data_IF_304166750594
#
_entry.id   IF_304166750594
#
_cell.length_a   1.000
_cell.length_b   1.000
_cell.length_c   1.000
_cell.angle_alpha   90.00
_cell.angle_beta   90.00
_cell.angle_gamma   90.00
#
_symmetry.space_group_name_H-M   'P 1'
#
loop_
_entity.id
_entity.type
_entity.pdbx_description
1 polymer ?
#
# COMPACT_ATOMS: atom_id res chain seq x y z
N UNK A 1 -18.70 7.79 70.26
CA UNK A 1 -17.19 8.19 69.77
C UNK A 1 -17.17 7.63 68.19
N UNK A 2 -16.64 8.60 67.41
CA UNK A 2 -16.61 8.07 66.29
C UNK A 2 -14.66 7.15 65.77
N UNK A 3 -14.42 6.61 65.04
CA UNK A 3 -13.04 5.84 65.38
C UNK A 3 -12.51 7.01 64.28
N UNK A 4 -11.52 7.46 63.82
CA UNK A 4 -10.57 7.72 63.22
C UNK A 4 -10.15 7.20 61.93
N UNK A 5 -10.13 7.14 60.63
CA UNK A 5 -9.64 6.73 59.48
C UNK A 5 -8.29 6.73 59.41
N UNK A 6 -7.68 5.67 59.35
CA UNK A 6 -5.97 5.81 58.87
C UNK A 6 -5.52 5.28 57.83
N UNK A 7 -5.05 6.10 57.23
CA UNK A 7 -4.31 5.71 55.54
C UNK A 7 -3.12 5.63 55.31
N UNK A 8 -2.84 4.86 54.62
CA UNK A 8 -1.92 4.09 53.80
C UNK A 8 -0.69 4.70 53.24
N UNK A 9 0.39 4.87 53.59
CA UNK A 9 1.48 5.61 53.23
C UNK A 9 1.63 4.80 51.05
N UNK A 10 2.19 5.73 50.75
CA UNK A 10 2.64 5.07 48.92
C UNK A 10 3.96 4.49 48.95
N UNK A 11 4.78 4.38 47.82
CA UNK A 11 5.93 4.23 47.75
C UNK A 11 6.95 5.72 47.67
N UNK A 12 7.77 5.20 48.44
CA UNK A 12 9.02 6.62 48.53
C UNK A 12 9.20 6.89 46.96
N UNK A 13 9.22 8.46 46.63
CA UNK A 13 9.56 8.66 44.87
C UNK A 13 10.66 8.02 43.82
N UNK A 14 11.70 8.50 45.40
CA UNK A 14 13.24 7.58 45.09
C UNK A 14 12.95 5.88 44.52
N UNK A 15 12.19 5.35 44.91
CA UNK A 15 11.89 3.99 44.74
C UNK A 15 10.61 3.59 44.00
N UNK A 16 9.84 4.57 43.39
CA UNK A 16 8.52 4.65 41.99
C UNK A 16 8.84 3.27 41.57
N UNK A 17 10.00 3.46 40.80
CA UNK A 17 10.81 2.40 39.47
C UNK A 17 10.46 0.95 40.42
N UNK A 18 10.20 0.63 41.32
CA UNK A 18 10.29 -0.56 42.02
C UNK A 18 8.63 -0.99 41.78
N UNK A 19 7.66 -0.16 41.75
CA UNK A 19 6.34 -0.51 41.59
C UNK A 19 6.03 0.07 42.49
N UNK A 20 4.65 -0.31 43.43
CA UNK A 20 4.16 -0.54 44.35
C UNK A 20 4.69 -0.87 45.71
N UNK A 21 4.30 -0.10 46.50
CA UNK A 21 4.99 -0.72 48.09
C UNK A 21 4.37 -1.31 48.21
N UNK A 22 4.26 -3.20 48.46
CA UNK A 22 3.62 -4.09 48.96
C UNK A 22 3.08 -3.91 50.65
N UNK A 23 1.72 -4.07 51.15
CA UNK A 23 1.29 -3.89 52.48
C UNK A 23 0.99 -5.12 52.61
N UNK A 24 0.66 -5.36 54.26
CA UNK A 24 0.47 -6.57 54.89
C UNK A 24 -0.85 -7.50 54.08
N UNK A 25 -1.65 -6.82 53.79
CA UNK A 25 -2.86 -7.26 52.50
C UNK A 25 -2.62 -7.82 51.38
N UNK A 26 -1.83 -7.39 50.57
CA UNK A 26 -0.96 -7.86 49.55
C UNK A 26 0.08 -9.07 49.66
N UNK A 27 1.13 -8.82 50.73
CA UNK A 27 1.62 -10.28 51.28
C UNK A 27 0.82 -10.87 51.86
N UNK A 28 -0.46 -11.06 52.25
CA UNK A 28 -1.63 -12.20 52.44
C UNK A 28 -1.80 -13.00 51.14
N UNK A 29 -1.73 -11.98 50.10
CA UNK A 29 -2.53 -12.42 48.66
C UNK A 29 -1.47 -13.07 47.75
N UNK A 30 -0.75 -12.68 48.19
CA UNK A 30 0.78 -13.49 47.20
C UNK A 30 0.97 -14.67 48.18
N UNK A 31 1.33 -14.44 49.20
CA UNK A 31 1.22 -16.32 50.28
C UNK A 31 0.30 -16.93 50.02
N UNK A 32 -0.67 -16.49 50.03
CA UNK A 32 -1.81 -17.19 49.67
C UNK A 32 -1.73 -18.17 48.08
N UNK A 33 -1.40 -17.11 47.27
CA UNK A 33 -1.41 -17.77 45.72
C UNK A 33 -0.12 -18.91 45.87
N UNK A 34 1.36 -18.21 46.46
CA UNK A 34 2.33 -19.46 45.94
C UNK A 34 1.77 -20.43 47.36
N UNK A 35 0.96 -20.58 48.05
CA UNK A 35 0.87 -21.80 49.06
C UNK A 35 -0.30 -22.36 47.87
N UNK A 36 -1.09 -22.33 47.37
CA UNK A 36 -1.94 -22.76 46.32
C UNK A 36 -1.05 -23.54 45.44
N UNK A 37 -0.30 -22.59 44.83
CA UNK A 37 0.08 -23.02 43.49
C UNK A 37 1.14 -24.45 43.99
N UNK A 38 2.18 -24.67 45.14
CA UNK A 38 3.19 -25.17 45.72
C UNK A 38 1.76 -26.68 46.13
N UNK A 39 0.87 -26.44 46.59
CA UNK A 39 -0.21 -27.48 46.99
C UNK A 39 -0.76 -28.13 45.83
N UNK A 40 -0.90 -27.70 44.62
CA UNK A 40 -0.95 -28.11 43.59
C UNK A 40 -0.16 -28.99 42.25
N UNK A 41 1.26 -28.44 43.17
CA UNK A 41 2.28 -29.07 42.29
C UNK A 41 2.77 -29.90 43.01
N UNK A 42 2.45 -30.20 44.11
CA UNK A 42 2.53 -31.11 45.54
C UNK A 42 2.46 -32.62 44.61
N UNK A 43 0.51 -31.89 44.79
CA UNK A 43 -0.56 -33.24 44.46
C UNK A 43 -0.24 -33.65 42.85
N UNK A 44 0.39 -32.86 42.18
CA UNK A 44 0.63 -33.60 40.95
C UNK A 44 1.86 -34.32 40.62
N UNK A 45 2.75 -34.10 41.47
CA UNK A 45 4.07 -34.66 41.60
C UNK A 45 3.39 -36.34 42.52
N UNK A 46 3.09 -36.31 43.23
CA UNK A 46 2.15 -37.44 43.39
C UNK A 46 1.48 -38.11 42.58
N UNK A 47 0.99 -38.27 42.29
CA UNK A 47 -0.04 -38.59 40.79
C UNK A 47 0.87 -38.73 39.81
N UNK A 48 2.20 -38.13 39.49
CA UNK A 48 2.90 -38.44 38.73
C UNK A 48 3.82 -39.48 39.21
N UNK A 49 4.13 -39.72 40.47
CA UNK A 49 5.07 -40.98 40.86
C UNK A 49 4.27 -41.93 41.26
N UNK A 50 2.57 -42.00 41.54
CA UNK A 50 1.65 -43.21 41.81
C UNK A 50 1.54 -43.57 40.14
N UNK A 51 1.89 -43.50 39.50
CA UNK A 51 1.15 -43.65 37.94
C UNK A 51 1.72 -45.02 37.70
N UNK A 52 0.60 -45.89 37.01
CA UNK A 52 0.62 -47.56 36.47
C UNK A 52 1.43 -47.12 35.22
N UNK A 53 2.34 -47.66 35.07
CA UNK A 53 2.79 -47.89 33.59
C UNK A 53 1.89 -48.57 32.28
N UNK A 54 1.00 -48.99 33.08
CA UNK A 54 0.49 -50.53 32.13
C UNK A 54 -1.11 -49.58 31.73
N UNK A 55 -0.90 -48.46 32.46
CA UNK A 55 -2.60 -47.98 32.37
C UNK A 55 -2.99 -47.48 30.58
N UNK A 56 -4.18 -47.60 30.62
CA UNK A 56 -4.72 -47.57 29.21
C UNK A 56 -6.18 -46.89 29.55
N UNK A 57 -6.23 -45.87 28.67
CA UNK A 57 -7.87 -45.09 28.14
C UNK A 57 -7.99 -44.89 26.99
N UNK A 58 -9.22 -45.04 26.78
CA UNK A 58 -9.55 -45.07 25.29
C UNK A 58 -9.00 -43.62 24.51
N UNK A 59 -8.92 -42.60 24.69
CA UNK A 59 -8.22 -41.04 24.85
C UNK A 59 -7.33 -41.27 24.21
N UNK A 60 -6.08 -41.75 24.86
CA UNK A 60 -4.96 -42.42 24.12
C UNK A 60 -4.98 -42.82 23.11
N UNK A 61 -5.81 -43.32 22.24
CA UNK A 61 -6.00 -43.45 21.00
C UNK A 61 -5.70 -42.23 20.09
N UNK A 62 -6.78 -41.21 20.60
CA UNK A 62 -6.43 -40.20 19.57
C UNK A 62 -5.64 -38.94 20.51
N UNK A 63 -5.35 -39.17 21.00
CA UNK A 63 -4.30 -38.11 21.88
C UNK A 63 -3.03 -38.30 21.88
N UNK A 64 -2.10 -37.32 21.36
CA UNK A 64 -0.99 -37.43 20.78
C UNK A 64 0.24 -36.72 22.01
N UNK A 65 1.12 -37.35 22.46
CA UNK A 65 2.15 -36.62 23.26
C UNK A 65 3.47 -36.57 22.42
N UNK A 66 4.41 -35.29 22.29
CA UNK A 66 5.60 -35.34 21.58
C UNK A 66 6.61 -34.83 23.03
N UNK A 67 7.33 -35.02 23.57
CA UNK A 67 8.58 -34.84 24.22
C UNK A 67 7.64 -35.10 25.80
N UNK A 68 7.00 -36.23 25.52
CA UNK A 68 6.04 -36.38 27.25
C UNK A 68 5.09 -34.81 27.60
N UNK A 69 4.65 -33.89 26.44
CA UNK A 69 4.00 -32.97 26.54
C UNK A 69 2.48 -33.45 25.66
N UNK A 70 1.63 -33.43 26.10
CA UNK A 70 0.16 -33.85 25.46
C UNK A 70 -0.04 -32.70 24.43
N UNK A 71 -0.35 -32.67 23.38
CA UNK A 71 -0.57 -31.89 22.10
C UNK A 71 -2.13 -31.82 21.93
N UNK A 72 -2.69 -30.64 21.98
CA UNK A 72 -4.17 -30.77 21.46
C UNK A 72 -4.25 -30.29 19.94
N UNK A 73 -5.28 -31.13 19.87
CA UNK A 73 -5.47 -30.62 17.81
C UNK A 73 -6.35 -28.73 18.08
N UNK A 74 -5.25 -28.10 17.23
CA UNK A 74 -5.91 -26.38 16.53
C UNK A 74 -6.91 -26.63 15.92
N UNK A 75 -7.20 -27.86 15.11
CA UNK A 75 -8.63 -27.97 14.49
C UNK A 75 -7.93 -27.12 12.77
N UNK A 76 -6.71 -27.69 12.55
CA UNK A 76 -6.43 -27.54 11.05
C UNK A 76 -6.35 -29.12 10.34
N UNK A 77 -6.65 -29.27 9.61
CA UNK A 77 -7.43 -30.09 9.11
C UNK A 77 -6.53 -30.78 7.68
N UNK A 78 -6.24 -31.50 7.05
CA UNK A 78 -5.83 -32.06 5.99
C UNK A 78 -6.84 -31.87 4.79
N UNK A 79 -6.95 -30.93 3.87
CA UNK A 79 -7.97 -30.59 2.79
C UNK A 79 -7.88 -31.89 1.94
N UNK A 80 -8.87 -32.13 1.53
CA UNK A 80 -8.98 -32.71 -0.29
C UNK A 80 -8.51 -31.87 -1.31
N UNK A 81 -7.50 -32.67 -2.02
CA UNK A 81 -6.88 -31.91 -3.35
C UNK A 81 -8.17 -31.26 -4.19
N UNK A 82 -9.45 -31.70 -4.12
CA UNK A 82 -10.11 -30.87 -5.37
C UNK A 82 -11.04 -29.90 -4.13
N UNK A 83 -11.03 -29.71 -2.91
CA UNK A 83 -11.38 -28.80 -1.78
C UNK A 83 -10.39 -27.56 -2.24
N UNK A 84 -9.19 -27.65 -2.09
CA UNK A 84 -7.71 -27.19 -2.70
C UNK A 84 -8.12 -26.21 -3.59
N UNK A 85 -8.43 -26.88 -4.57
CA UNK A 85 -8.31 -26.65 -6.14
C UNK A 85 -9.07 -25.44 -6.13
N UNK A 86 -10.62 -25.92 -5.15
CA UNK A 86 -11.66 -24.82 -5.66
C UNK A 86 -11.80 -23.48 -5.22
N UNK A 87 -10.89 -23.34 -4.09
CA UNK A 87 -10.41 -22.57 -2.82
C UNK A 87 -9.50 -21.56 -3.40
N UNK A 88 -8.46 -22.31 -4.25
CA UNK A 88 -7.48 -21.43 -5.04
C UNK A 88 -7.81 -20.99 -6.91
N UNK A 89 -9.15 -21.84 -6.88
CA UNK A 89 -10.08 -21.18 -8.35
C UNK A 89 -10.40 -20.00 -8.04
N UNK A 90 -11.21 -19.95 -6.72
CA UNK A 90 -11.81 -18.71 -5.98
C UNK A 90 -11.21 -17.48 -5.58
N UNK A 91 -10.14 -17.50 -5.18
CA UNK A 91 -8.47 -16.97 -4.66
C UNK A 91 -8.03 -16.12 -5.70
N UNK A 92 -7.87 -16.75 -7.29
CA UNK A 92 -7.44 -16.38 -8.52
C UNK A 92 -8.46 -16.02 -8.76
N UNK A 93 -9.32 -15.49 -8.92
CA UNK A 93 -10.71 -15.07 -9.26
C UNK A 93 -11.30 -13.78 -8.66
N UNK A 94 -10.84 -13.36 -7.37
CA UNK A 94 -10.49 -12.51 -6.19
C UNK A 94 -9.52 -11.90 -6.61
N UNK A 95 -8.51 -12.03 -6.97
CA UNK A 95 -7.35 -11.49 -7.42
C UNK A 95 -7.68 -11.03 -8.67
N UNK A 96 -8.09 -11.26 -9.39
CA UNK A 96 -8.48 -10.88 -11.32
C UNK A 96 -9.05 -9.82 -10.74
N UNK A 97 -10.11 -9.62 -10.07
CA UNK A 97 -10.74 -8.80 -9.90
C UNK A 97 -10.46 -7.34 -9.48
N UNK A 98 -9.55 -7.70 -8.13
CA UNK A 98 -8.68 -6.56 -8.00
C UNK A 98 -7.91 -6.11 -8.56
N UNK A 99 -7.34 -6.80 -9.41
CA UNK A 99 -6.31 -6.07 -10.57
C UNK A 99 -7.31 -5.46 -11.79
N UNK A 100 -8.64 -6.21 -12.02
CA UNK A 100 -9.77 -5.15 -12.99
C UNK A 100 -9.72 -3.57 -12.25
N UNK A 101 -9.99 -3.75 -11.04
CA UNK A 101 -10.49 -2.78 -10.10
C UNK A 101 -9.13 -1.65 -9.95
N UNK A 102 -8.26 -2.08 -9.80
CA UNK A 102 -6.88 -1.19 -9.66
C UNK A 102 -6.47 -0.54 -11.19
N UNK A 103 -6.84 -1.20 -12.21
CA UNK A 103 -6.51 -0.51 -13.30
C UNK A 103 -6.99 0.70 -14.07
N UNK A 104 -8.65 -0.03 -13.68
CA UNK A 104 -9.64 1.39 -13.79
C UNK A 104 -9.10 2.34 -12.71
N UNK A 105 -8.87 2.57 -11.33
CA UNK A 105 -8.41 3.33 -10.64
C UNK A 105 -7.41 4.54 -11.34
N UNK A 106 -6.36 3.18 -11.85
CA UNK A 106 -4.66 4.34 -12.64
C UNK A 106 -5.50 4.91 -13.59
N UNK A 107 -6.42 3.90 -14.27
CA UNK A 107 -6.62 4.67 -15.65
C UNK A 107 -7.75 5.82 -15.63
N UNK A 108 -8.04 6.24 -14.20
CA UNK A 108 -8.94 7.22 -14.14
C UNK A 108 -8.11 8.62 -13.53
N UNK A 109 -7.10 7.94 -12.33
CA UNK A 109 -5.90 9.11 -12.10
C UNK A 109 -5.09 9.54 -12.83
N UNK A 110 -5.08 8.43 -13.73
CA UNK A 110 -4.10 9.30 -14.99
C UNK A 110 -4.82 10.31 -16.05
N UNK A 111 -5.95 10.02 -16.29
CA UNK A 111 -6.73 10.74 -17.05
C UNK A 111 -7.09 12.19 -16.36
N UNK A 112 -7.22 12.45 -14.94
CA UNK A 112 -7.39 13.08 -14.14
C UNK A 112 -6.10 14.19 -13.71
N UNK A 113 -4.75 13.15 -14.04
CA UNK A 113 -3.02 14.02 -14.10
C UNK A 113 -3.11 14.69 -15.34
N UNK A 114 -3.58 14.00 -16.38
CA UNK A 114 -3.86 14.80 -17.80
C UNK A 114 -4.73 16.20 -17.60
N UNK A 115 -5.81 16.66 -17.27
CA UNK A 115 -6.29 17.41 -16.94
C UNK A 115 -5.57 18.51 -16.28
N UNK A 116 -5.43 18.15 -15.09
CA UNK A 116 -4.31 18.78 -13.78
C UNK A 116 -2.55 19.38 -14.26
N UNK A 117 -2.55 18.72 -15.70
CA UNK A 117 -0.87 19.20 -15.83
C UNK A 117 -1.19 20.83 -16.27
N UNK A 118 -0.23 21.48 -15.59
CA UNK A 118 -0.14 22.68 -15.66
C UNK A 118 0.77 22.66 -17.25
N UNK A 119 0.25 24.03 -17.40
CA UNK A 119 0.32 24.62 -18.65
C UNK A 119 2.03 25.10 -18.68
N UNK A 120 2.93 24.61 -19.85
CA UNK A 120 4.44 24.64 -19.61
C UNK A 120 4.89 25.87 -19.73
N UNK A 121 4.68 27.41 -18.99
CA UNK A 121 4.34 28.47 -19.05
C UNK A 121 5.35 28.97 -18.48
N UNK A 122 6.20 28.51 -17.55
CA UNK A 122 7.44 28.83 -16.88
C UNK A 122 8.27 27.61 -16.80
N UNK A 123 10.00 28.51 -17.06
CA UNK A 123 11.28 27.44 -17.37
C UNK A 123 11.52 27.00 -16.17
N UNK A 124 11.25 26.23 -15.42
CA UNK A 124 11.53 24.83 -14.99
C UNK A 124 10.76 23.60 -15.25
N UNK A 125 12.39 23.43 -15.89
CA UNK A 125 12.33 21.75 -16.46
C UNK A 125 11.47 21.03 -15.91
N UNK A 126 10.22 20.23 -15.75
CA UNK A 126 9.62 19.50 -15.22
C UNK A 126 8.38 19.50 -15.65
N UNK A 127 8.21 18.38 -16.95
CA UNK A 127 6.84 18.49 -17.73
C UNK A 127 6.18 17.64 -16.95
N UNK A 128 5.00 17.47 -17.04
CA UNK A 128 3.82 16.35 -16.18
C UNK A 128 4.16 15.16 -16.91
N UNK A 129 4.15 15.14 -18.01
CA UNK A 129 5.40 13.85 -18.58
C UNK A 129 6.39 13.40 -17.89
N UNK A 130 7.18 13.97 -17.36
CA UNK A 130 8.33 13.37 -16.63
C UNK A 130 8.16 13.19 -15.09
N UNK A 131 7.17 13.81 -14.46
CA UNK A 131 6.84 13.60 -13.32
C UNK A 131 6.41 11.89 -13.19
N UNK A 132 5.57 12.14 -14.00
CA UNK A 132 4.40 10.31 -14.35
C UNK A 132 5.40 9.28 -14.72
N UNK A 133 6.50 9.45 -15.62
CA UNK A 133 7.56 8.78 -15.91
C UNK A 133 8.32 8.36 -14.66
N UNK A 134 8.83 9.50 -13.54
CA UNK A 134 9.34 9.19 -12.42
C UNK A 134 8.80 8.32 -11.23
N UNK A 135 6.92 8.78 -10.94
CA UNK A 135 6.52 8.24 -10.23
C UNK A 135 5.97 6.54 -10.59
N UNK A 136 6.31 5.98 -12.14
CA UNK A 136 6.46 5.15 -12.58
C UNK A 136 6.91 4.14 -12.44
N UNK A 137 8.53 4.72 -12.64
CA UNK A 137 9.97 4.34 -12.50
C UNK A 137 9.96 3.91 -10.62
N UNK A 138 9.48 5.10 -10.04
CA UNK A 138 9.79 4.66 -8.39
C UNK A 138 8.57 3.40 -7.95
N UNK A 139 7.58 3.49 -8.52
CA UNK A 139 6.62 2.18 -8.46
C UNK A 139 7.19 1.11 -8.93
N UNK A 140 7.85 1.01 -10.25
CA UNK A 140 8.63 -0.08 -10.85
C UNK A 140 9.54 -0.77 -9.31
N UNK A 141 9.91 0.50 -8.93
CA UNK A 141 11.16 0.01 -7.57
C UNK A 141 10.30 -0.66 -6.38
N UNK A 142 9.01 0.07 -6.49
CA UNK A 142 8.76 -0.37 -4.81
C UNK A 142 8.59 0.69 -3.98
N UNK A 143 9.15 2.05 -4.57
CA UNK A 143 9.06 3.16 -3.63
C UNK A 143 7.68 3.69 -3.67
N UNK A 144 6.83 3.95 -3.15
CA UNK A 144 5.65 4.91 -2.37
C UNK A 144 6.15 5.98 -2.51
N UNK A 145 5.51 7.40 -2.95
CA UNK A 145 6.29 9.05 -3.03
C UNK A 145 4.96 9.14 -1.82
N UNK A 146 6.23 9.94 -0.40
CA UNK A 146 5.32 10.17 0.39
C UNK A 146 5.44 11.76 0.09
N UNK A 147 4.59 12.45 0.22
CA UNK A 147 4.63 14.11 -0.31
C UNK A 147 5.21 14.89 1.18
N UNK A 148 5.76 14.44 1.84
CA UNK A 148 6.39 15.07 2.95
C UNK A 148 7.84 14.91 2.93
N UNK A 149 8.72 13.95 2.06
CA UNK A 149 10.16 13.44 1.75
C UNK A 149 10.50 13.36 0.47
N UNK A 150 10.47 14.38 -0.37
CA UNK A 150 11.45 14.50 -1.72
C UNK A 150 12.07 15.34 -1.47
N UNK A 151 13.45 15.37 -1.69
CA UNK A 151 14.97 15.92 -2.17
C UNK A 151 15.28 16.05 -3.39
N UNK A 152 15.36 17.14 -4.13
CA UNK A 152 15.99 17.19 -5.21
C UNK A 152 17.00 16.46 -5.25
N UNK A 153 16.98 15.44 -6.93
CA UNK A 153 17.89 15.10 -7.83
C UNK A 153 18.19 14.98 -8.86
N UNK A 154 19.12 15.53 -9.55
CA UNK A 154 19.06 16.43 -11.08
C UNK A 154 19.94 14.82 -11.46
N UNK A 155 18.40 14.16 -13.00
CA UNK A 155 18.71 13.64 -14.18
C UNK A 155 19.02 14.61 -14.75
N UNK A 156 19.99 14.10 -16.26
CA UNK A 156 19.60 14.86 -17.30
C UNK A 156 19.16 14.00 -18.21
N UNK A 157 18.44 13.83 -18.78
CA UNK A 157 17.87 13.52 -20.18
C UNK A 157 16.76 13.89 -20.96
N UNK A 158 17.07 13.68 -22.04
CA UNK A 158 16.68 15.06 -23.12
C UNK A 158 15.72 14.88 -24.07
N UNK A 159 14.81 14.75 -23.72
CA UNK A 159 13.32 14.57 -24.80
C UNK A 159 12.72 16.03 -25.61
N UNK A 160 12.38 16.16 -26.86
CA UNK A 160 12.45 17.37 -27.60
C UNK A 160 11.00 17.99 -27.29
N UNK A 161 10.95 19.06 -26.73
CA UNK A 161 9.53 19.92 -26.98
C UNK A 161 8.69 19.81 -27.97
N UNK A 162 7.93 19.42 -28.39
CA UNK A 162 7.04 20.44 -29.05
C UNK A 162 6.01 21.47 -28.29
N UNK A 163 6.23 22.50 -28.60
CA UNK A 163 5.59 23.61 -28.39
C UNK A 163 4.51 23.72 -28.82
N UNK A 164 3.66 24.91 -28.91
CA UNK A 164 2.73 25.62 -29.68
C UNK A 164 3.30 26.01 -30.48
N UNK A 165 3.09 26.12 -31.79
CA UNK A 165 3.89 26.55 -33.18
C UNK A 165 2.83 28.27 -33.35
N UNK A 166 3.21 29.04 -33.99
CA UNK A 166 2.32 30.39 -33.91
C UNK A 166 3.38 30.53 -35.27
N UNK A 167 2.22 30.52 -36.27
CA UNK A 167 3.10 31.19 -37.90
C UNK A 167 2.17 32.44 -38.07
N UNK A 168 3.35 33.28 -38.43
CA UNK A 168 3.04 34.82 -38.66
C UNK A 168 3.22 34.90 -40.09
N UNK A 169 2.59 35.99 -40.87
CA UNK A 169 2.58 36.12 -42.10
C UNK A 169 3.80 36.66 -42.78
N UNK A 170 3.72 37.38 -41.63
CA UNK A 170 5.08 38.73 -42.06
C UNK A 170 5.77 38.63 -40.60
N UNK A 171 7.24 39.12 -40.76
CA UNK A 171 8.54 38.66 -40.01
C UNK A 171 8.20 40.37 -39.03
N UNK A 172 7.53 41.32 -39.23
CA UNK A 172 7.05 42.30 -38.31
C UNK A 172 5.75 42.00 -37.17
N UNK A 173 5.16 40.92 -38.03
CA UNK A 173 3.91 40.35 -37.31
C UNK A 173 4.45 39.62 -35.76
N UNK A 174 5.65 38.60 -36.62
CA UNK A 174 5.96 38.07 -35.54
C UNK A 174 7.09 39.02 -33.79
N UNK A 175 7.78 39.85 -34.25
CA UNK A 175 8.26 40.51 -33.93
C UNK A 175 7.32 41.43 -32.40
N UNK A 176 6.37 42.29 -33.12
CA UNK A 176 5.36 42.62 -32.58
C UNK A 176 4.46 41.55 -31.53
N UNK A 177 4.27 40.19 -31.92
CA UNK A 177 3.55 39.00 -31.18
C UNK A 177 4.45 38.50 -29.70
N UNK A 178 5.35 38.93 -29.89
CA UNK A 178 6.44 39.16 -28.74
C UNK A 178 6.55 40.08 -28.09
N UNK A 179 6.31 41.89 -28.19
CA UNK A 179 6.41 42.51 -27.79
C UNK A 179 4.97 43.06 -26.61
N UNK A 180 4.03 42.56 -27.61
CA UNK A 180 2.40 42.58 -26.55
C UNK A 180 2.84 41.50 -25.49
N UNK A 181 3.33 40.48 -25.10
CA UNK A 181 3.35 39.54 -24.23
C UNK A 181 3.93 40.29 -22.85
N UNK A 182 4.71 41.53 -23.12
CA UNK A 182 5.34 41.72 -22.31
C UNK A 182 4.86 43.57 -21.72
N UNK A 183 3.76 44.32 -22.33
CA UNK A 183 3.20 44.98 -21.69
C UNK A 183 2.41 44.94 -20.50
N UNK A 184 2.56 44.88 -19.26
CA UNK A 184 0.91 44.85 -17.90
C UNK A 184 0.17 45.59 -18.28
N UNK A 185 -0.65 45.43 -19.43
CA UNK A 185 -1.40 46.12 -19.58
C UNK A 185 -2.87 46.13 -18.04
N UNK A 186 -2.64 47.60 -17.52
CA UNK A 186 -3.38 48.45 -16.66
C UNK A 186 -5.10 48.33 -17.03
N UNK A 187 -5.78 47.14 -17.10
CA UNK A 187 -6.99 47.55 -17.15
C UNK A 187 -7.65 47.67 -18.08
N UNK A 188 -8.14 47.12 -19.30
CA UNK A 188 -8.93 46.88 -20.20
C UNK A 188 -9.85 45.65 -20.03
N UNK A 189 -10.96 45.96 -20.39
CA UNK A 189 -11.68 44.31 -20.20
C UNK A 189 -11.49 44.04 -21.62
N UNK A 190 -10.32 43.23 -22.14
CA UNK A 190 -10.53 42.18 -22.94
C UNK A 190 -11.79 41.22 -23.76
N UNK A 191 -12.31 41.45 -24.65
CA UNK A 191 -13.68 40.87 -24.60
C UNK A 191 -13.49 39.39 -24.62
N UNK A 192 -13.60 38.42 -23.76
CA UNK A 192 -13.29 36.82 -24.09
C UNK A 192 -13.60 36.43 -25.21
N UNK A 193 -12.34 35.97 -26.16
CA UNK A 193 -12.72 35.27 -27.32
C UNK A 193 -13.74 34.10 -27.08
N UNK A 194 -14.49 34.13 -27.40
CA UNK A 194 -15.53 33.03 -27.72
C UNK A 194 -14.75 31.68 -28.47
N UNK A 195 -14.45 31.17 -27.24
CA UNK A 195 -13.77 29.41 -28.20
C UNK A 195 -14.73 28.88 -28.86
N UNK A 196 -16.37 28.87 -28.84
CA UNK A 196 -17.15 28.08 -29.26
C UNK A 196 -17.68 26.83 -28.70
N UNK A 197 -17.84 26.99 -27.33
CA UNK A 197 -18.23 26.60 -26.36
C UNK A 197 -19.71 26.59 -26.19
N UNK A 198 -20.22 25.25 -26.71
CA UNK A 198 -21.83 26.49 -26.45
C UNK A 198 -22.15 26.30 -25.18
N UNK A 199 -22.88 27.88 -24.47
CA UNK A 199 -23.03 28.06 -23.28
C UNK A 199 -24.15 27.17 -23.57
N UNK A 200 -24.39 27.23 -21.95
CA UNK A 200 -26.04 26.43 -22.11
C UNK A 200 -27.34 27.27 -21.88
N UNK A 201 -27.69 27.25 -22.64
CA UNK A 201 -28.95 28.00 -23.13
C UNK A 201 -29.74 27.99 -21.72
N UNK A 202 -30.29 29.39 -21.18
CA UNK A 202 -30.96 29.56 -19.89
C UNK A 202 -32.61 29.38 -20.56
N UNK A 203 -33.39 28.02 -20.20
CA UNK A 203 -34.52 27.08 -19.84
C UNK A 203 -35.14 28.28 -19.23
N UNK A 204 -36.06 28.98 -19.78
CA UNK A 204 -36.98 29.89 -19.19
C UNK A 204 -37.84 29.22 -18.38
N UNK A 205 -37.33 28.87 -17.11
CA UNK A 205 -38.63 28.74 -15.51
C UNK A 205 -38.30 29.73 -14.89
N UNK A 206 -39.19 30.51 -14.60
CA UNK A 206 -39.59 31.53 -14.13
C UNK A 206 -39.00 31.41 -12.33
N UNK A 207 -37.39 32.28 -12.09
CA UNK A 207 -36.78 32.26 -11.04
C UNK A 207 -37.23 33.00 -10.47
N UNK A 208 -38.04 32.58 -8.90
CA UNK A 208 -37.47 33.07 -8.10
C UNK A 208 -36.25 34.14 -7.87
N UNK A 209 -36.50 35.17 -7.24
CA UNK A 209 -34.98 36.03 -6.79
C UNK A 209 -34.26 34.69 -6.52
N UNK A 210 -33.49 34.62 -6.88
CA UNK A 210 -31.90 34.21 -6.44
C UNK A 210 -31.01 35.14 -6.14
N UNK A 211 -30.35 35.10 -4.54
CA UNK A 211 -29.18 35.95 -4.28
C UNK A 211 -28.24 36.07 -5.33
N UNK A 212 -28.14 37.41 -5.60
CA UNK A 212 -26.43 37.71 -6.28
C UNK A 212 -25.85 37.22 -6.52
N UNK A 213 -25.08 36.40 -7.22
CA UNK A 213 -23.54 35.11 -6.96
C UNK A 213 -22.46 36.53 -5.96
N UNK A 214 -22.19 35.71 -4.66
CA UNK A 214 -20.81 36.26 -4.17
C UNK A 214 -19.87 35.83 -5.00
N UNK A 215 -19.43 37.43 -5.34
CA UNK A 215 -18.52 37.00 -5.90
C UNK A 215 -17.11 36.71 -4.74
N UNK A 216 -16.69 35.48 -4.79
CA UNK A 216 -15.49 35.12 -3.66
C UNK A 216 -14.39 35.25 -4.09
N UNK A 217 -14.00 36.75 -3.70
CA UNK A 217 -12.59 36.81 -3.91
C UNK A 217 -11.42 35.72 -3.70
N UNK A 218 -11.16 34.52 -4.32
CA UNK A 218 -10.06 33.72 -4.33
C UNK A 218 -8.45 34.18 -4.65
N UNK A 219 -8.12 33.93 -3.43
CA UNK A 219 -7.02 34.20 -3.62
C UNK A 219 -6.14 33.28 -4.48
N UNK A 220 -5.72 33.72 -5.61
CA UNK A 220 -4.76 33.23 -6.36
C UNK A 220 -3.99 32.09 -6.39
N UNK A 221 -3.21 32.50 -5.23
CA UNK A 221 -2.03 31.88 -4.81
C UNK A 221 -2.22 30.90 -3.45
N UNK A 222 -3.09 31.29 -3.00
CA UNK A 222 -3.75 29.75 -1.95
C UNK A 222 -4.40 28.89 -2.64
N UNK A 223 -5.24 29.05 -3.99
CA UNK A 223 -5.88 27.75 -5.26
C UNK A 223 -4.45 27.77 -6.01
N UNK A 224 -3.67 27.80 -6.25
CA UNK A 224 -2.14 27.52 -6.63
C UNK A 224 -1.86 26.38 -5.86
N UNK A 225 -1.59 26.87 -4.52
CA UNK A 225 -1.29 25.81 -3.91
C UNK A 225 -2.27 24.56 -3.74
N UNK A 226 -3.24 24.66 -3.47
CA UNK A 226 -4.35 23.77 -3.26
C UNK A 226 -4.13 23.09 -4.58
N UNK A 227 -4.61 23.58 -5.68
CA UNK A 227 -4.09 22.44 -6.85
C UNK A 227 -3.07 22.13 -6.95
N UNK A 228 -1.72 22.44 -6.63
CA UNK A 228 -0.45 21.31 -6.41
C UNK A 228 -0.52 20.20 -5.40
N UNK A 229 -1.26 20.57 -4.20
CA UNK A 229 -1.28 19.66 -3.49
C UNK A 229 -1.97 18.65 -3.75
N UNK A 230 -3.49 19.03 -4.37
CA UNK A 230 -4.00 17.55 -5.20
C UNK A 230 -3.36 17.12 -6.00
N UNK A 231 -2.84 17.66 -6.56
CA UNK A 231 -1.83 16.78 -7.84
C UNK A 231 -0.98 16.09 -7.29
N UNK A 232 0.16 16.76 -6.24
CA UNK A 232 0.68 15.69 -5.48
C UNK A 232 0.43 14.72 -4.99
N UNK A 233 -1.08 14.27 -4.17
CA UNK A 233 -2.20 13.82 -3.43
C UNK A 233 -2.60 12.22 -4.89
N UNK A 234 -2.50 12.75 -6.08
CA UNK A 234 -3.13 12.22 -7.02
C UNK A 234 -1.61 11.20 -7.86
N UNK A 235 -0.63 11.95 -7.98
CA UNK A 235 0.88 11.03 -7.89
C UNK A 235 1.27 10.10 -7.03
N UNK A 236 0.86 10.64 -5.32
CA UNK A 236 1.01 9.58 -4.49
C UNK A 236 0.41 8.38 -4.62
N UNK A 237 -1.16 8.61 -4.85
CA UNK A 237 -2.32 7.58 -4.85
C UNK A 237 -1.78 6.82 -6.33
N UNK A 238 -1.20 7.29 -7.01
CA UNK A 238 -1.25 6.63 -8.46
C UNK A 238 -0.16 5.69 -8.44
N UNK A 239 1.10 6.51 -7.23
CA UNK A 239 2.14 5.40 -7.34
C UNK A 239 1.83 3.88 -6.27
N UNK A 240 0.54 4.26 -5.32
CA UNK A 240 0.26 3.23 -4.05
C UNK A 240 -0.38 2.27 -5.55
N UNK A 241 -0.98 2.35 -5.97
CA UNK A 241 -2.19 1.77 -7.09
C UNK A 241 -1.22 0.69 -8.06
N UNK A 242 0.01 1.68 -8.63
CA UNK A 242 0.94 0.86 -9.41
C UNK A 242 1.58 0.03 -8.91
N UNK A 243 2.19 0.10 -7.69
CA UNK A 243 2.64 -0.36 -6.52
C UNK A 243 1.68 -1.78 -6.10
N UNK A 244 0.44 -1.78 -5.98
CA UNK A 244 -0.60 -2.75 -5.31
C UNK A 244 -0.73 -3.42 -6.74
N UNK A 245 -0.94 -3.06 -7.84
CA UNK A 245 -1.07 -4.17 -9.42
C UNK A 245 -0.01 -4.56 -9.21
N UNK A 246 1.65 -4.04 -9.58
CA UNK A 246 2.25 -5.09 -9.31
C UNK A 246 2.31 -6.63 -8.54
N UNK A 247 2.46 -5.83 -7.32
CA UNK A 247 1.91 -7.15 -6.12
C UNK A 247 0.81 -8.61 -6.28
N UNK A 248 -0.23 -7.80 -7.01
CA UNK A 248 -1.02 -8.68 -7.46
C UNK A 248 -0.99 -9.22 -8.83
N UNK A 249 0.00 -8.77 -9.14
CA UNK A 249 0.17 -9.63 -10.77
C UNK A 249 1.32 -10.58 -10.47
N UNK A 250 2.12 -10.09 -9.46
CA UNK A 250 2.40 -10.96 -9.25
C UNK A 250 2.28 -12.11 -7.71
N UNK A 251 0.72 -12.00 -7.60
CA UNK A 251 0.49 -12.92 -6.84
C UNK A 251 -0.35 -14.40 -7.83
N UNK A 252 -1.21 -13.30 -9.39
CA UNK A 252 -1.48 -13.79 -10.14
C UNK A 252 -0.57 -14.49 -10.62
N UNK A 253 0.53 -14.54 -10.88
CA UNK A 253 1.65 -15.54 -11.55
C UNK A 253 1.72 -16.06 -10.85
N UNK A 254 1.53 -16.64 -9.41
CA UNK A 254 2.39 -17.19 -8.15
C UNK A 254 0.51 -18.68 -8.35
N UNK A 255 0.01 -17.82 -7.99
CA UNK A 255 -1.53 -18.92 -8.53
C UNK A 255 -1.73 -19.12 -9.27
N UNK A 256 -1.66 -19.13 -10.62
CA UNK A 256 -1.53 -19.61 -11.55
C UNK A 256 -0.90 -20.87 -11.76
N UNK A 257 0.72 -20.37 -11.59
CA UNK A 257 1.30 -21.94 -11.25
C UNK A 257 1.18 -22.54 -10.62
N UNK A 258 0.35 -22.37 -9.28
CA UNK A 258 -0.04 -23.71 -8.10
C UNK A 258 -1.18 -24.17 -8.63
N UNK A 259 -2.33 -23.40 -9.57
CA UNK A 259 -3.30 -24.00 -10.13
C UNK A 259 -2.73 -25.44 -11.17
N UNK A 260 -1.87 -24.39 -11.99
CA UNK A 260 -1.31 -25.29 -12.74
C UNK A 260 -0.56 -26.78 -12.42
N UNK A 261 0.02 -26.58 -11.45
CA UNK A 261 0.95 -27.52 -10.65
C UNK A 261 -0.31 -28.97 -10.40
N UNK A 262 -0.85 -28.55 -9.78
CA UNK A 262 -2.49 -28.72 -8.98
C UNK A 262 -3.18 -29.95 -10.49
N UNK A 263 -3.26 -29.14 -11.74
CA UNK A 263 -3.80 -29.74 -13.00
C UNK A 263 -3.35 -31.25 -12.92
N UNK A 264 -3.68 -32.17 -14.00
CA UNK A 264 -3.15 -33.09 -14.63
C UNK A 264 -2.10 -32.85 -15.58
N UNK A 265 -0.67 -33.91 -15.50
CA UNK A 265 0.18 -34.01 -16.37
C UNK A 265 1.63 -33.91 -15.38
N UNK A 266 2.39 -34.73 -16.19
CA UNK A 266 3.97 -34.19 -15.60
C UNK A 266 4.42 -33.40 -15.60
N UNK A 267 5.04 -32.83 -14.64
CA UNK A 267 6.04 -31.52 -14.72
C UNK A 267 7.06 -31.70 -13.71
N UNK A 268 8.24 -31.60 -14.75
CA UNK A 268 9.71 -31.42 -13.70
C UNK A 268 10.18 -29.83 -13.21
N UNK A 269 10.56 -29.65 -12.06
CA UNK A 269 11.41 -28.52 -11.82
C UNK A 269 12.61 -28.54 -12.73
N UNK A 270 12.10 -27.56 -13.23
CA UNK A 270 13.97 -26.59 -14.20
C UNK A 270 14.60 -26.10 -12.74
N UNK A 271 14.15 -25.27 -12.62
CA UNK A 271 14.65 -23.92 -11.60
C UNK A 271 14.01 -23.80 -10.07
N UNK A 272 14.69 -23.71 -9.43
CA UNK A 272 14.79 -22.92 -7.79
C UNK A 272 14.28 -21.55 -7.95
N UNK A 273 13.39 -21.29 -6.83
CA UNK A 273 13.82 -19.50 -6.02
C UNK A 273 15.22 -19.40 -6.03
N UNK A 274 15.17 -18.07 -6.32
CA UNK A 274 16.68 -18.01 -5.86
C UNK A 274 17.35 -16.70 -6.80
N UNK A 275 18.44 -16.12 -6.52
CA UNK A 275 19.52 -15.15 -7.22
C UNK A 275 19.81 -15.72 -8.18
N UNK A 276 19.73 -15.15 -9.15
CA UNK A 276 20.20 -15.60 -10.93
C UNK A 276 21.01 -14.32 -11.37
N UNK A 277 22.32 -14.66 -11.77
CA UNK A 277 23.21 -13.80 -12.84
C UNK A 277 22.45 -13.11 -14.06
N UNK A 278 22.27 -12.22 -13.97
CA UNK A 278 21.13 -11.42 -15.35
C UNK A 278 21.63 -10.07 -15.33
N UNK A 279 22.79 -9.88 -16.53
CA UNK A 279 23.38 -8.96 -17.34
C UNK A 279 22.94 -7.53 -17.54
N UNK A 280 21.56 -7.76 -17.52
CA UNK A 280 20.83 -6.38 -17.26
C UNK A 280 20.06 -5.71 -16.31
N UNK A 281 20.69 -6.41 -14.95
CA UNK A 281 20.46 -5.82 -14.28
C UNK A 281 21.42 -4.87 -13.73
N UNK A 282 20.87 -3.73 -12.52
CA UNK A 282 22.06 -3.05 -12.50
C UNK A 282 22.91 -3.67 -11.10
N UNK A 283 24.17 -3.43 -10.90
CA UNK A 283 25.12 -3.91 -9.98
C UNK A 283 25.17 -3.52 -8.51
N UNK A 284 24.97 -4.71 -7.87
CA UNK A 284 24.81 -4.73 -6.21
C UNK A 284 26.38 -3.69 -5.80
N UNK A 285 26.11 -3.53 -4.84
CA UNK A 285 27.22 -3.21 -3.63
C UNK A 285 28.27 -4.23 -3.88
N UNK A 286 28.28 -5.10 -4.10
CA UNK A 286 29.64 -6.77 -4.00
C UNK A 286 29.82 -6.60 -5.45
N UNK A 287 29.67 -5.71 -6.96
CA UNK A 287 29.67 -5.58 -7.74
C UNK A 287 29.07 -6.88 -8.62
N UNK A 288 27.78 -7.99 -7.96
CA UNK A 288 27.41 -8.90 -8.74
C UNK A 288 25.61 -7.89 -9.27
N UNK A 289 25.74 -8.53 -10.76
CA UNK A 289 24.01 -8.19 -11.21
C UNK A 289 23.72 -9.57 -11.08
N UNK A 290 22.51 -9.69 -9.94
CA UNK A 290 21.56 -10.72 -9.53
C UNK A 290 19.98 -10.01 -9.86
N UNK A 291 19.26 -10.92 -10.41
CA UNK A 291 18.19 -10.97 -10.31
C UNK A 291 17.52 -12.05 -9.53
N UNK A 292 16.12 -11.90 -8.77
CA UNK A 292 15.16 -12.93 -8.46
C UNK A 292 14.44 -13.22 -9.52
N UNK A 293 14.39 -14.62 -9.59
CA UNK A 293 13.62 -15.28 -10.14
C UNK A 293 13.29 -16.25 -9.72
N UNK A 294 11.65 -16.27 -10.34
CA UNK A 294 10.88 -17.39 -9.57
C UNK A 294 10.88 -18.84 -9.76
N UNK A 295 10.66 -19.91 -9.32
CA UNK A 295 10.63 -21.50 -9.65
C UNK A 295 9.56 -21.10 -11.26
N UNK A 296 10.26 -22.27 -11.60
CA UNK A 296 10.21 -23.00 -13.04
C UNK A 296 10.17 -23.98 -12.78
N UNK A 297 8.44 -24.50 -13.69
CA UNK A 297 8.62 -26.09 -13.73
C UNK A 297 8.52 -26.17 -15.31
N UNK A 298 8.70 -27.59 -15.90
CA UNK A 298 8.34 -27.93 -17.51
C UNK A 298 7.64 -28.94 -17.22
N UNK A 299 6.65 -28.90 -18.11
CA UNK A 299 5.61 -29.78 -18.00
C UNK A 299 6.10 -30.58 -19.54
N UNK A 300 5.76 -32.56 -19.21
CA UNK A 300 6.39 -33.27 -20.68
C UNK A 300 5.88 -32.36 -21.79
N UNK A 301 5.89 -32.94 -22.65
CA UNK A 301 5.62 -32.52 -23.46
C UNK A 301 4.80 -33.46 -24.03
N UNK A 302 3.31 -33.67 -23.68
CA UNK A 302 2.14 -34.99 -24.14
C UNK A 302 0.78 -34.13 -24.13
N UNK A 303 0.12 -34.69 -25.45
CA UNK A 303 -0.74 -33.95 -26.02
C UNK A 303 -1.86 -34.52 -24.54
N UNK A 304 -2.64 -33.77 -24.14
CA UNK A 304 -4.06 -34.31 -23.13
C UNK A 304 -5.15 -34.50 -24.11
N UNK A 305 -5.06 -35.92 -23.55
CA UNK A 305 -5.94 -37.07 -24.51
C UNK A 305 -7.80 -36.13 -23.92
#
# INVERSE_FOLDING_TARGET
MSRRNHKERAQPLHRAKLGNLEKHKDYVHRARDYKSKQDRIRKLREIAAFRNKDEFYWGMIKGKTKGGVAIGDRGNEALSTDVVKLLKTQDMGYVRVQIAKDEKAISKIRAELEVTAPSSSSSDEWTAASELAEVEKLAKMGIVLNPRQSKKGKGKGKAPAEGHVVFAEDRSEFEQYGESSTEEVEGETEEAVDLGWEDPQPSKKRRSKAPAPEVVEIDEEAAAAASREHRLDLLSSLSAHLNRLKLLRQAESKLETTKGMMGKGAAQKVREQGYAEDESQPEDRNGERKKWQGKVWKWKTERRR
#
